data_IF_173863461873
#
_entry.id   IF_173863461873
#
_cell.length_a   1.000
_cell.length_b   1.000
_cell.length_c   1.000
_cell.angle_alpha   90.00
_cell.angle_beta   90.00
_cell.angle_gamma   90.00
#
_symmetry.space_group_name_H-M   'P 1'
#
loop_
_entity.id
_entity.type
_entity.pdbx_description
1 polymer ?
#
# COMPACT_ATOMS: atom_id res chain seq x y z
N UNK A 1 -22.16 -31.82 -19.43
CA UNK A 1 -22.66 -30.69 -18.69
C UNK A 1 -21.23 -30.52 -18.22
N UNK A 2 -20.19 -29.12 -18.33
CA UNK A 2 -19.54 -28.87 -17.60
C UNK A 2 -19.60 -27.93 -16.23
N UNK A 3 -18.94 -28.83 -15.22
CA UNK A 3 -18.96 -28.10 -14.18
C UNK A 3 -19.54 -26.35 -14.00
N UNK A 4 -20.05 -25.94 -13.10
CA UNK A 4 -20.09 -24.04 -13.20
C UNK A 4 -18.38 -23.71 -12.61
N UNK A 5 -17.99 -24.51 -11.94
CA UNK A 5 -16.87 -24.10 -11.40
C UNK A 5 -15.36 -24.04 -11.85
N UNK A 6 -15.12 -25.03 -13.19
CA UNK A 6 -14.07 -25.21 -14.23
C UNK A 6 -14.04 -24.04 -14.76
N UNK A 7 -15.18 -23.51 -15.36
CA UNK A 7 -15.64 -22.16 -16.09
C UNK A 7 -15.20 -21.39 -15.66
N UNK A 8 -15.75 -20.60 -13.86
CA UNK A 8 -15.25 -20.00 -13.28
C UNK A 8 -13.85 -19.64 -13.12
N UNK A 9 -13.29 -20.92 -13.13
CA UNK A 9 -11.64 -20.72 -12.71
C UNK A 9 -10.67 -20.73 -14.09
N UNK A 10 -11.19 -21.11 -14.97
CA UNK A 10 -10.64 -20.60 -16.15
C UNK A 10 -10.46 -18.83 -16.30
N UNK A 11 -11.95 -18.55 -16.39
CA UNK A 11 -12.04 -17.34 -16.92
C UNK A 11 -11.31 -16.19 -15.35
N UNK A 12 -11.29 -16.42 -14.40
CA UNK A 12 -10.54 -16.01 -13.43
C UNK A 12 -9.01 -15.78 -13.78
N UNK A 13 -8.49 -16.99 -14.44
CA UNK A 13 -6.95 -17.30 -14.72
C UNK A 13 -6.70 -16.14 -15.88
N UNK A 14 -7.64 -16.48 -17.12
CA UNK A 14 -7.79 -15.04 -17.88
C UNK A 14 -7.32 -14.19 -17.29
N UNK A 15 -8.38 -13.37 -16.41
CA UNK A 15 -8.56 -12.24 -15.69
C UNK A 15 -7.23 -11.83 -15.40
N UNK A 16 -6.69 -12.91 -14.60
CA UNK A 16 -5.20 -12.61 -13.73
C UNK A 16 -4.26 -12.38 -14.54
N UNK A 17 -4.34 -13.30 -15.57
CA UNK A 17 -3.29 -12.93 -16.58
C UNK A 17 -3.17 -11.59 -17.43
N UNK A 18 -3.93 -11.05 -17.51
CA UNK A 18 -4.58 -9.64 -18.12
C UNK A 18 -4.81 -8.64 -17.16
N UNK A 19 -3.94 -8.98 -15.99
CA UNK A 19 -4.57 -7.67 -14.76
C UNK A 19 -6.03 -7.06 -14.94
N UNK A 20 -6.89 -7.88 -14.88
CA UNK A 20 -8.22 -7.17 -15.34
C UNK A 20 -9.20 -7.86 -13.79
N UNK A 21 -10.24 -7.18 -13.50
CA UNK A 21 -10.83 -7.69 -12.57
C UNK A 21 -12.33 -7.20 -12.51
N UNK A 22 -13.55 -7.85 -12.43
CA UNK A 22 -14.99 -7.82 -12.74
C UNK A 22 -15.15 -6.67 -11.43
N UNK A 23 -15.81 -5.58 -11.54
CA UNK A 23 -16.22 -4.58 -11.46
C UNK A 23 -17.53 -4.98 -11.22
N UNK A 24 -18.21 -4.44 -10.20
CA UNK A 24 -20.23 -5.11 -9.53
C UNK A 24 -20.86 -5.32 -10.74
N UNK A 25 -20.63 -4.15 -11.81
CA UNK A 25 -21.61 -4.03 -13.09
C UNK A 25 -21.64 -4.19 -14.03
N UNK A 26 -20.78 -5.68 -14.81
CA UNK A 26 -20.16 -6.20 -16.12
C UNK A 26 -19.13 -5.27 -16.52
N UNK A 27 -18.63 -4.13 -16.33
CA UNK A 27 -17.71 -3.71 -16.49
C UNK A 27 -16.30 -4.35 -15.82
N UNK A 28 -14.78 -5.54 -17.38
CA UNK A 28 -13.89 -5.09 -16.46
C UNK A 28 -13.04 -3.96 -16.54
N UNK A 29 -12.95 -3.82 -15.27
CA UNK A 29 -11.77 -2.64 -15.03
C UNK A 29 -10.41 -3.07 -14.81
N UNK A 30 -9.31 -2.40 -14.39
CA UNK A 30 -8.05 -2.57 -14.16
C UNK A 30 -8.12 -3.17 -12.72
N UNK A 31 -7.57 -4.36 -12.56
CA UNK A 31 -7.67 -5.13 -11.32
C UNK A 31 -6.77 -4.01 -10.05
N UNK A 32 -7.57 -3.24 -9.02
CA UNK A 32 -6.95 -2.49 -7.92
C UNK A 32 -5.50 -3.20 -7.87
N UNK A 33 -4.16 -2.74 -8.65
CA UNK A 33 -3.48 -2.95 -8.47
C UNK A 33 -3.17 -2.45 -6.49
N UNK A 34 -2.76 -3.47 -5.68
CA UNK A 34 -2.09 -3.00 -4.49
C UNK A 34 -1.29 -1.65 -4.56
N UNK A 35 -1.50 -0.90 -4.12
CA UNK A 35 -0.62 0.16 -4.33
C UNK A 35 0.82 -0.62 -3.94
N UNK A 36 2.10 -0.40 -4.65
CA UNK A 36 3.07 -0.90 -3.94
C UNK A 36 3.70 0.20 -3.05
N UNK A 37 2.86 0.12 -2.30
CA UNK A 37 3.51 0.72 -1.18
C UNK A 37 3.58 0.22 0.32
N UNK A 38 5.38 0.12 0.12
CA UNK A 38 6.01 0.01 1.41
C UNK A 38 5.35 0.46 2.60
N UNK A 39 4.39 1.86 2.15
CA UNK A 39 3.10 2.39 3.60
C UNK A 39 2.80 1.50 4.60
N UNK A 40 3.03 1.58 5.82
CA UNK A 40 2.05 0.75 6.60
C UNK A 40 1.07 1.63 7.09
N UNK A 41 -0.06 1.01 7.36
CA UNK A 41 -1.33 1.70 7.78
C UNK A 41 -0.87 2.85 9.05
N UNK A 42 0.13 2.97 9.76
CA UNK A 42 0.61 3.77 10.63
C UNK A 42 0.97 5.02 10.14
N UNK A 43 1.80 4.64 8.54
CA UNK A 43 2.42 5.54 7.81
C UNK A 43 1.17 7.05 7.35
N UNK A 44 0.35 5.23 6.33
CA UNK A 44 -0.52 6.17 6.05
C UNK A 44 -1.55 7.16 6.98
N UNK A 45 -1.98 7.17 8.68
CA UNK A 45 -2.79 7.35 9.34
C UNK A 45 -1.84 9.02 9.33
N UNK A 46 -0.68 8.59 10.14
CA UNK A 46 0.13 9.63 9.83
C UNK A 46 0.15 10.87 8.95
N UNK A 47 0.14 10.37 7.46
CA UNK A 47 0.27 11.36 6.23
C UNK A 47 -1.04 11.68 6.58
N UNK A 48 -1.74 11.31 6.39
CA UNK A 48 -3.58 11.78 7.12
C UNK A 48 -3.98 13.15 7.94
N UNK A 49 -3.17 12.62 9.18
CA UNK A 49 -2.83 13.47 10.16
C UNK A 49 -1.93 15.13 9.94
N UNK A 50 -0.92 14.81 9.06
CA UNK A 50 -0.11 15.93 8.95
C UNK A 50 -0.18 16.65 7.59
N UNK A 51 -1.27 16.03 6.95
CA UNK A 51 -1.46 16.55 5.13
C UNK A 51 -0.17 16.79 4.78
N UNK A 52 0.96 15.21 4.93
CA UNK A 52 2.14 15.68 4.34
C UNK A 52 2.77 14.05 3.81
N UNK A 53 3.00 14.08 2.87
CA UNK A 53 3.80 12.26 2.52
C UNK A 53 4.89 12.01 4.08
N UNK A 54 4.69 10.71 3.99
CA UNK A 54 5.85 10.31 5.25
C UNK A 54 7.19 10.19 4.84
N UNK A 55 7.39 10.32 3.51
CA UNK A 55 9.14 10.59 3.21
C UNK A 55 9.35 11.76 3.44
N UNK A 56 8.42 13.03 3.27
CA UNK A 56 8.85 14.47 3.50
C UNK A 56 9.22 14.64 5.40
N UNK A 57 7.92 13.91 6.00
CA UNK A 57 7.99 14.18 7.33
C UNK A 57 9.01 13.47 8.15
N UNK A 58 9.67 12.60 7.92
CA UNK A 58 10.78 11.82 8.12
C UNK A 58 12.29 11.91 7.57
N UNK A 59 12.14 12.30 6.36
CA UNK A 59 13.40 12.72 5.84
C UNK A 59 14.55 13.05 6.23
N UNK A 60 13.91 14.42 7.30
CA UNK A 60 14.53 15.38 7.64
C UNK A 60 15.23 15.08 8.92
N UNK A 61 16.35 15.68 9.83
CA UNK A 61 16.52 15.42 11.26
C UNK A 61 17.06 14.20 11.78
N UNK A 62 17.05 14.37 12.77
CA UNK A 62 17.51 12.65 13.73
C UNK A 62 15.96 12.00 14.30
N UNK A 63 16.20 10.69 14.10
CA UNK A 63 15.49 9.93 14.64
C UNK A 63 14.29 10.12 15.90
N UNK A 64 15.55 10.71 17.10
CA UNK A 64 14.89 11.29 18.25
C UNK A 64 14.02 12.82 18.05
N UNK A 65 14.36 13.53 16.65
CA UNK A 65 13.90 14.97 16.45
C UNK A 65 12.10 14.74 15.90
N UNK A 66 12.29 13.45 14.91
CA UNK A 66 11.23 13.03 14.31
C UNK A 66 9.91 12.46 15.14
N UNK A 67 10.95 11.83 16.21
CA UNK A 67 10.25 10.82 16.98
C UNK A 67 9.47 11.94 18.04
N UNK A 68 9.92 12.86 18.72
CA UNK A 68 9.22 13.72 19.47
C UNK A 68 8.23 14.43 18.50
N UNK A 69 8.36 14.68 17.23
CA UNK A 69 7.78 15.63 16.58
C UNK A 69 5.70 14.59 16.39
N UNK A 70 6.27 13.41 15.79
CA UNK A 70 5.53 12.48 15.75
C UNK A 70 4.76 11.77 16.63
N UNK A 71 5.00 12.06 17.80
CA UNK A 71 5.10 11.28 19.26
C UNK A 71 5.01 9.90 19.08
N UNK A 72 6.32 9.24 18.31
CA UNK A 72 6.64 8.35 17.90
C UNK A 72 8.17 7.83 18.45
N UNK A 73 8.17 6.27 18.71
CA UNK A 73 9.47 5.96 19.27
C UNK A 73 10.83 6.31 18.36
N UNK A 74 11.85 6.55 18.43
CA UNK A 74 13.31 6.95 17.66
C UNK A 74 13.25 5.60 16.72
N UNK A 75 12.85 4.51 17.10
CA UNK A 75 13.21 3.12 16.39
C UNK A 75 12.25 3.30 15.87
N UNK A 76 11.36 3.30 15.60
CA UNK A 76 10.03 3.19 14.70
C UNK A 76 10.45 3.98 13.20
N UNK A 77 10.83 5.18 13.79
CA UNK A 77 11.48 6.28 12.69
C UNK A 77 12.18 5.78 11.97
N UNK A 78 13.48 4.81 12.50
CA UNK A 78 14.65 3.93 11.95
C UNK A 78 14.07 3.37 11.25
N UNK A 79 12.85 2.29 11.59
CA UNK A 79 12.32 1.19 10.49
C UNK A 79 11.79 1.27 9.26
N UNK A 80 10.73 3.10 9.53
CA UNK A 80 10.08 3.30 8.93
C UNK A 80 10.95 3.88 7.72
N UNK A 81 12.21 4.52 7.66
CA UNK A 81 13.09 5.14 6.95
C UNK A 81 13.70 4.01 5.71
N UNK A 82 14.38 2.68 6.86
CA UNK A 82 14.47 1.48 6.10
C UNK A 82 13.52 0.89 4.61
N UNK A 83 12.50 0.91 5.73
CA UNK A 83 11.15 0.24 4.54
C UNK A 83 11.19 1.07 3.33
N UNK A 84 11.08 2.25 3.88
CA UNK A 84 10.99 3.18 2.65
C UNK A 84 12.56 3.24 1.87
N UNK A 85 13.47 3.14 1.80
CA UNK A 85 15.09 2.80 1.00
C UNK A 85 15.40 4.91 1.51
N UNK A 86 14.96 5.29 2.67
CA UNK A 86 15.56 6.41 3.29
C UNK A 86 16.86 6.31 4.00
N UNK A 87 17.70 6.83 3.60
CA UNK A 87 19.26 6.84 4.13
C UNK A 87 19.76 8.05 4.42
#
# INVERSE_FOLDING_TARGET
>A
MAKPQFVRRIRQQILEGRDLDRTGHGHLGPKPQPPANNKTFAMRFVEEKFDAPIEELISHGSNVEVGNLLSLSPSTISKWRLRLGLR
#
